data_IF_100145284146
#
_entry.id   IF_100145284146
#
_cell.length_a   1.000
_cell.length_b   1.000
_cell.length_c   1.000
_cell.angle_alpha   90.00
_cell.angle_beta   90.00
_cell.angle_gamma   90.00
#
_symmetry.space_group_name_H-M   'P 1'
#
loop_
_entity.id
_entity.type
_entity.pdbx_description
1 polymer ?
#
# COMPACT_ATOMS: atom_id res chain seq x y z
N UNK A 1 20.35 -42.39 17.48
CA UNK A 1 20.97 -41.32 18.31
C UNK A 1 21.80 -40.94 17.02
N UNK A 2 22.05 -41.56 15.72
CA UNK A 2 22.46 -41.20 15.04
C UNK A 2 21.60 -40.46 14.12
N UNK A 3 20.44 -40.45 13.72
CA UNK A 3 19.17 -39.91 13.29
C UNK A 3 19.31 -38.68 13.86
N UNK A 4 19.41 -38.26 15.28
CA UNK A 4 19.27 -36.99 16.00
C UNK A 4 20.04 -35.95 15.60
N UNK A 5 22.00 -36.14 15.20
CA UNK A 5 22.72 -35.81 14.82
C UNK A 5 22.60 -35.01 13.27
N UNK A 6 21.75 -35.90 12.34
CA UNK A 6 21.33 -34.91 11.11
C UNK A 6 20.55 -34.00 10.99
N UNK A 7 19.50 -34.42 11.72
CA UNK A 7 18.29 -33.73 11.95
C UNK A 7 18.56 -32.27 12.61
N UNK A 8 19.64 -32.11 13.97
CA UNK A 8 20.51 -30.96 14.30
C UNK A 8 20.79 -30.38 12.77
N UNK A 9 21.92 -30.76 12.38
CA UNK A 9 22.52 -30.63 11.54
C UNK A 9 21.73 -29.56 10.00
N UNK A 10 20.19 -29.89 10.13
CA UNK A 10 19.49 -28.68 9.05
C UNK A 10 19.14 -27.60 9.54
N UNK A 11 18.68 -27.91 11.17
CA UNK A 11 17.86 -26.64 11.65
C UNK A 11 18.70 -25.90 11.99
N UNK A 12 20.40 -26.53 11.96
CA UNK A 12 21.33 -25.43 12.45
C UNK A 12 21.99 -24.64 11.64
N UNK A 13 21.36 -25.27 10.24
CA UNK A 13 22.35 -25.39 9.10
C UNK A 13 21.34 -23.24 8.66
N UNK A 14 20.11 -23.23 8.92
CA UNK A 14 19.32 -22.46 8.41
C UNK A 14 19.63 -21.09 9.95
N UNK A 15 19.77 -21.62 10.94
CA UNK A 15 19.60 -20.94 12.32
C UNK A 15 21.51 -20.13 11.84
N UNK A 16 22.14 -20.79 11.79
CA UNK A 16 23.87 -20.78 11.25
C UNK A 16 24.09 -19.48 10.24
N UNK A 17 23.17 -19.94 9.24
CA UNK A 17 23.16 -18.57 8.01
C UNK A 17 23.08 -17.12 8.81
N UNK A 18 21.93 -17.37 9.04
CA UNK A 18 21.72 -15.64 9.88
C UNK A 18 22.31 -15.02 11.25
N UNK A 19 23.14 -16.03 11.55
CA UNK A 19 24.20 -15.38 12.75
C UNK A 19 25.19 -15.34 12.30
N UNK A 20 25.57 -16.19 11.01
CA UNK A 20 27.01 -15.92 10.58
C UNK A 20 27.11 -14.69 9.69
N UNK A 21 26.05 -14.32 9.09
CA UNK A 21 25.60 -13.19 8.06
C UNK A 21 25.31 -11.75 8.81
N UNK A 22 25.48 -12.33 9.99
CA UNK A 22 24.58 -11.09 11.09
C UNK A 22 23.62 -10.45 10.85
N UNK A 23 22.58 -10.84 9.55
CA UNK A 23 21.58 -10.76 9.04
C UNK A 23 20.53 -10.38 10.48
N UNK A 24 20.10 -9.43 10.75
CA UNK A 24 18.96 -8.72 11.88
C UNK A 24 17.76 -9.70 10.91
N UNK A 25 16.73 -10.27 12.32
CA UNK A 25 15.29 -10.70 11.59
C UNK A 25 14.49 -9.79 11.62
N UNK A 26 15.10 -8.40 12.19
CA UNK A 26 14.05 -7.81 11.99
C UNK A 26 14.37 -6.81 10.65
N UNK A 27 13.62 -6.94 10.22
CA UNK A 27 13.43 -5.41 8.75
C UNK A 27 13.49 -4.13 9.09
N UNK A 28 14.24 -2.98 8.64
CA UNK A 28 13.90 -1.78 8.54
C UNK A 28 12.88 -1.37 8.25
N UNK A 29 12.40 -0.21 8.36
CA UNK A 29 10.58 0.32 7.46
C UNK A 29 11.24 0.58 6.10
N UNK A 30 12.64 0.85 5.47
CA UNK A 30 13.07 1.36 4.37
C UNK A 30 13.10 0.40 3.62
N UNK A 31 13.65 -1.16 4.23
CA UNK A 31 13.58 -2.90 3.27
C UNK A 31 11.47 -3.19 3.30
N UNK A 32 11.09 -2.63 4.37
CA UNK A 32 9.49 -3.10 4.21
C UNK A 32 8.73 -2.25 2.99
N UNK A 33 9.27 -1.08 2.90
CA UNK A 33 8.40 -0.42 2.47
C UNK A 33 8.93 -0.63 0.89
N UNK A 34 10.86 -1.17 0.16
CA UNK A 34 10.83 -1.28 -0.64
C UNK A 34 10.52 -2.40 -1.53
N UNK A 35 9.73 -3.45 -0.60
CA UNK A 35 9.24 -4.79 -0.91
C UNK A 35 7.83 -5.04 -0.88
N UNK A 36 7.29 -4.18 -0.84
CA UNK A 36 5.84 -3.29 -0.97
C UNK A 36 5.97 -2.79 -2.18
N UNK A 37 6.58 -1.35 -2.43
CA UNK A 37 6.75 -1.16 -3.55
C UNK A 37 7.27 -2.08 -5.00
N UNK A 38 7.77 -3.22 -4.95
CA UNK A 38 8.34 -3.97 -5.58
C UNK A 38 6.78 -4.33 -6.17
N UNK A 39 6.41 -4.64 -5.64
CA UNK A 39 5.16 -5.23 -5.99
C UNK A 39 4.46 -4.72 -6.89
N UNK A 40 4.62 -3.14 -6.62
CA UNK A 40 3.31 -2.10 -7.26
C UNK A 40 3.53 -1.58 -8.63
N UNK A 41 3.21 -1.64 -9.32
CA UNK A 41 2.91 -0.86 -10.70
C UNK A 41 2.44 0.85 -9.87
N UNK A 42 3.19 1.44 -9.45
CA UNK A 42 3.32 3.17 -8.81
C UNK A 42 2.82 3.80 -10.17
N UNK A 43 2.31 4.42 -10.22
CA UNK A 43 1.55 5.40 -10.55
C UNK A 43 2.47 7.09 -10.49
N UNK A 44 2.66 7.80 -11.66
CA UNK A 44 2.68 9.24 -11.36
C UNK A 44 1.40 10.07 -11.63
N UNK A 45 1.49 11.34 -10.29
CA UNK A 45 0.29 11.69 -10.60
C UNK A 45 -0.77 11.76 -11.83
N UNK A 46 0.00 12.42 -12.79
CA UNK A 46 -1.17 12.95 -13.91
C UNK A 46 -1.91 11.24 -14.50
N UNK A 47 -0.65 10.31 -14.16
CA UNK A 47 -1.57 8.92 -14.77
C UNK A 47 -2.65 8.38 -13.81
N UNK A 48 -2.18 8.63 -12.21
CA UNK A 48 -3.06 8.08 -11.64
C UNK A 48 -4.94 8.97 -11.60
N UNK A 49 -4.65 10.50 -12.40
CA UNK A 49 -6.03 11.22 -12.25
C UNK A 49 -6.25 10.41 -14.00
N UNK A 50 -5.57 10.15 -14.82
CA UNK A 50 -6.23 9.61 -16.02
C UNK A 50 -7.03 8.43 -15.50
N UNK A 51 -6.52 7.75 -14.89
CA UNK A 51 -7.18 6.57 -14.63
C UNK A 51 -8.31 6.64 -13.69
N UNK A 52 -8.46 7.63 -12.88
CA UNK A 52 -9.26 8.21 -11.79
C UNK A 52 -10.39 8.51 -13.09
N UNK A 53 -10.44 9.45 -13.60
CA UNK A 53 -11.41 9.62 -14.73
C UNK A 53 -11.77 8.60 -15.97
N UNK A 54 -11.23 7.34 -15.97
CA UNK A 54 -11.73 6.07 -16.21
C UNK A 54 -12.47 5.43 -15.45
N UNK A 55 -12.86 6.02 -13.94
CA UNK A 55 -13.49 4.95 -13.08
C UNK A 55 -12.60 4.42 -12.21
N UNK A 56 -11.40 4.67 -12.07
CA UNK A 56 -10.67 3.86 -11.01
C UNK A 56 -11.22 4.96 -9.60
N UNK A 57 -10.84 3.88 -8.58
CA UNK A 57 -11.21 4.51 -7.14
C UNK A 57 -9.94 5.26 -6.41
N UNK A 58 -9.55 6.53 -6.88
CA UNK A 58 -8.41 6.99 -6.16
C UNK A 58 -9.20 7.06 -4.20
N UNK A 59 -8.15 6.42 -3.60
CA UNK A 59 -8.64 6.65 -1.85
C UNK A 59 -7.70 7.30 -1.34
N UNK A 60 -8.04 8.34 -0.62
CA UNK A 60 -7.43 9.30 0.07
C UNK A 60 -7.17 8.53 1.28
N UNK A 61 -6.11 8.53 2.19
CA UNK A 61 -5.56 8.14 3.34
C UNK A 61 -4.96 9.01 3.98
N UNK A 62 -4.60 10.44 3.79
CA UNK A 62 -4.78 11.14 4.98
C UNK A 62 -5.71 11.65 5.69
N UNK A 63 -4.59 12.29 6.73
CA UNK A 63 -6.09 12.79 8.13
C UNK A 63 -6.51 13.64 7.56
N UNK A 64 -7.76 14.07 8.52
CA UNK A 64 -8.74 14.85 8.11
C UNK A 64 -7.36 16.74 8.82
N UNK A 65 -6.73 16.41 9.11
CA UNK A 65 -5.89 17.61 9.72
C UNK A 65 -4.94 17.87 8.49
N UNK A 66 -4.57 16.94 7.54
CA UNK A 66 -3.87 17.01 6.35
C UNK A 66 -4.90 17.95 5.02
N UNK A 67 -6.00 17.11 5.09
CA UNK A 67 -7.18 17.10 3.86
C UNK A 67 -7.35 19.20 4.36
N UNK A 68 -7.65 19.40 5.58
CA UNK A 68 -8.12 20.52 5.83
C UNK A 68 -7.41 21.37 5.29
N UNK A 69 -6.14 21.29 5.78
CA UNK A 69 -4.98 22.23 5.57
C UNK A 69 -4.63 22.12 4.13
N UNK A 70 -4.51 21.23 3.25
CA UNK A 70 -3.68 20.97 2.01
C UNK A 70 -4.82 21.34 1.21
N UNK A 71 -6.26 20.93 1.24
CA UNK A 71 -7.08 20.58 0.21
C UNK A 71 -7.28 19.10 -0.31
N UNK A 72 -8.63 18.94 -1.09
CA UNK A 72 -9.03 17.86 -0.78
C UNK A 72 -9.27 17.54 -2.48
N UNK A 73 -8.82 16.53 -3.02
CA UNK A 73 -9.01 15.80 -4.76
C UNK A 73 -10.38 15.18 -4.36
N UNK A 74 -10.85 16.16 -5.58
CA UNK A 74 -12.51 16.09 -6.16
C UNK A 74 -12.72 14.89 -6.93
N UNK A 75 -13.09 13.94 -6.68
CA UNK A 75 -13.47 12.42 -7.08
C UNK A 75 -12.99 11.47 -6.06
N UNK A 76 -12.02 12.22 -5.29
CA UNK A 76 -11.54 11.11 -4.09
C UNK A 76 -12.55 10.22 -2.95
N UNK A 77 -12.19 9.03 -3.10
CA UNK A 77 -13.03 8.56 -1.70
C UNK A 77 -12.00 8.87 -0.57
N UNK A 78 -12.85 9.09 0.51
CA UNK A 78 -11.76 9.58 1.65
C UNK A 78 -12.20 8.31 2.79
N UNK A 79 -11.07 7.21 2.84
CA UNK A 79 -11.04 6.41 3.62
C UNK A 79 -9.99 6.39 4.28
N UNK A 80 -9.96 6.37 5.64
CA UNK A 80 -9.18 6.42 7.04
C UNK A 80 -8.17 5.00 6.45
N UNK A 81 -6.98 5.57 7.27
CA UNK A 81 -5.78 3.93 6.76
C UNK A 81 -6.62 3.03 7.57
N UNK A 82 -6.70 3.33 9.44
CA UNK A 82 -6.86 2.09 10.06
C UNK A 82 -7.81 1.18 9.61
N UNK A 83 -8.71 1.55 8.92
CA UNK A 83 -9.79 0.99 8.15
C UNK A 83 -9.85 0.65 7.03
N UNK A 84 -9.06 0.94 6.48
CA UNK A 84 -8.85 0.35 4.78
C UNK A 84 -8.76 -0.54 4.41
N UNK A 85 -8.92 -1.45 4.62
CA UNK A 85 -8.74 -3.30 4.40
C UNK A 85 -10.31 -3.65 4.27
N UNK A 86 -11.04 -3.38 5.73
CA UNK A 86 -11.74 -3.85 6.15
C UNK A 86 -12.97 -2.97 4.97
N UNK A 87 -13.13 -1.66 4.77
CA UNK A 87 -13.77 -1.21 3.60
C UNK A 87 -13.57 -1.60 2.29
N UNK A 88 -12.35 -2.07 1.94
CA UNK A 88 -12.52 -2.28 0.82
C UNK A 88 -12.23 -3.93 -0.13
N UNK A 89 -12.10 -4.70 1.47
CA UNK A 89 -12.79 -6.00 0.99
C UNK A 89 -13.73 -6.53 0.78
N UNK A 90 -14.45 -7.33 -0.62
CA UNK A 90 -14.98 -7.16 -0.66
C UNK A 90 -15.95 -8.06 0.12
N UNK A 91 -15.21 -8.81 0.83
CA UNK A 91 -16.53 -9.82 0.97
C UNK A 91 -16.52 -9.55 3.25
N UNK A 92 -16.14 -8.11 3.14
CA UNK A 92 -16.23 -7.77 4.38
C UNK A 92 -17.73 -6.91 4.97
N UNK A 93 -18.47 -7.18 5.82
CA UNK A 93 -19.89 -6.27 5.90
C UNK A 93 -19.61 -4.72 5.92
N UNK A 94 -18.52 -4.57 6.01
CA UNK A 94 -17.83 -3.07 6.64
C UNK A 94 -17.59 -2.13 4.86
N UNK A 95 -17.51 -3.48 3.87
CA UNK A 95 -16.99 -2.34 2.72
C UNK A 95 -18.03 -1.27 2.02
N UNK A 96 -17.34 -0.15 1.25
CA UNK A 96 -17.97 0.42 0.35
C UNK A 96 -18.49 -0.36 -0.84
N UNK A 97 -19.50 0.40 -1.01
CA UNK A 97 -20.72 -0.04 -2.30
C UNK A 97 -19.28 -0.16 -3.49
N UNK A 98 -18.41 0.65 -3.80
CA UNK A 98 -17.84 0.72 -4.77
C UNK A 98 -16.86 -0.96 -5.05
N UNK A 99 -16.60 -1.19 -3.41
CA UNK A 99 -15.60 -2.42 -3.27
C UNK A 99 -16.39 -4.06 -3.69
N UNK A 100 -16.90 -4.06 -5.47
CA UNK A 100 -17.71 -4.99 -5.42
C UNK A 100 -16.92 -6.78 -5.69
N UNK A 101 -15.49 -6.51 -6.41
CA UNK A 101 -15.11 -8.15 -6.51
C UNK A 101 -13.21 -7.22 -6.13
N UNK A 102 -12.33 -8.42 -6.08
CA UNK A 102 -10.98 -8.41 -6.29
C UNK A 102 -10.36 -7.61 -7.84
N UNK A 103 -11.22 -7.62 -8.76
CA UNK A 103 -10.57 -6.50 -9.99
C UNK A 103 -10.94 -5.59 -9.98
N UNK A 104 -11.36 -4.74 -8.65
CA UNK A 104 -11.88 -3.55 -8.70
C UNK A 104 -10.07 -2.81 -8.80
N UNK A 105 -9.71 -1.73 -9.44
CA UNK A 105 -8.65 -0.83 -9.37
C UNK A 105 -8.99 0.10 -8.29
N UNK A 106 -7.96 0.04 -7.51
CA UNK A 106 -7.71 0.54 -6.16
C UNK A 106 -6.23 1.60 -6.31
N UNK A 107 -6.25 3.11 -6.35
CA UNK A 107 -5.02 3.67 -6.20
C UNK A 107 -5.30 3.88 -4.74
N UNK A 108 -4.14 4.04 -3.98
CA UNK A 108 -4.22 4.77 -2.59
C UNK A 108 -2.91 6.02 -2.85
N UNK A 109 -3.57 7.32 -2.17
CA UNK A 109 -2.96 8.38 -2.38
C UNK A 109 -2.73 8.82 -0.20
N UNK A 110 -1.34 8.82 -0.21
CA UNK A 110 -1.26 9.76 1.34
C UNK A 110 -0.58 11.29 1.05
N UNK A 111 -0.56 11.50 2.00
CA UNK A 111 0.51 13.25 1.92
C UNK A 111 1.67 12.82 0.73
N UNK A 112 3.04 12.14 1.01
CA UNK A 112 3.86 12.23 0.84
C UNK A 112 4.41 10.73 -0.15
N UNK A 113 3.33 9.93 -0.09
CA UNK A 113 3.65 8.47 -1.00
C UNK A 113 4.39 7.59 -0.71
N UNK A 114 4.65 7.81 1.07
CA UNK A 114 4.72 6.46 1.62
C UNK A 114 3.88 5.10 2.52
N UNK A 115 3.21 5.83 3.51
CA UNK A 115 2.69 5.13 3.88
C UNK A 115 0.90 4.18 3.17
N UNK A 116 1.12 5.09 1.74
CA UNK A 116 0.08 4.95 0.53
C UNK A 116 0.63 3.52 0.12
N UNK A 117 1.90 3.31 0.21
CA UNK A 117 2.36 2.10 -0.88
C UNK A 117 2.44 0.82 -0.03
N UNK A 118 2.71 0.84 1.34
CA UNK A 118 2.10 -0.06 2.32
C UNK A 118 1.02 -0.52 2.54
N UNK A 119 -0.15 0.54 2.35
CA UNK A 119 -1.58 0.60 2.17
C UNK A 119 -1.86 -0.56 0.73
N UNK A 120 -1.54 -0.05 0.04
CA UNK A 120 -1.61 -0.45 -1.17
C UNK A 120 -1.02 -2.43 -1.66
N UNK A 121 -0.18 -2.74 -0.77
CA UNK A 121 0.98 -3.88 -0.76
C UNK A 121 -0.35 -4.68 0.13
N UNK A 122 -1.12 -4.21 1.13
CA UNK A 122 -1.93 -4.80 2.26
C UNK A 122 -3.23 -4.62 1.16
N UNK A 123 -3.94 -4.39 0.00
CA UNK A 123 -4.95 -4.68 -0.64
C UNK A 123 -4.29 -5.65 -1.43
N UNK A 124 -3.25 -5.73 -1.99
CA UNK A 124 -3.13 -6.42 -2.79
C UNK A 124 -3.22 -8.19 -2.12
N UNK A 125 -2.44 -8.28 -0.56
CA UNK A 125 -2.50 -9.24 -0.22
C UNK A 125 -3.80 -10.02 0.19
N UNK A 126 -5.39 -8.78 0.00
CA UNK A 126 -6.42 -9.77 0.30
C UNK A 126 -7.24 -9.88 -1.31
N UNK A 127 -6.19 -9.58 -1.89
CA UNK A 127 -6.62 -10.18 -3.36
C UNK A 127 -6.79 -8.94 -4.47
N UNK A 128 -7.02 -7.71 -3.69
CA UNK A 128 -7.36 -6.67 -4.66
C UNK A 128 -5.93 -6.42 -5.78
N UNK A 129 -5.71 -7.44 -6.50
CA UNK A 129 -4.45 -7.41 -7.49
C UNK A 129 -3.83 -6.34 -8.41
N UNK A 130 -5.02 -5.70 -8.53
CA UNK A 130 -4.50 -3.90 -9.31
C UNK A 130 -4.70 -3.07 -8.48
N UNK A 131 -4.07 -2.93 -6.80
CA UNK A 131 -3.98 -1.79 -6.61
C UNK A 131 -2.64 -1.46 -6.18
N UNK A 132 -2.30 -0.28 -6.22
CA UNK A 132 -1.15 0.55 -6.21
C UNK A 132 -1.62 2.13 -5.73
N UNK A 133 -0.67 2.89 -5.86
CA UNK A 133 -0.44 3.99 -5.45
C UNK A 133 0.32 4.98 -6.15
N UNK A 134 0.64 6.60 -5.60
CA UNK A 134 0.44 7.83 -6.35
C UNK A 134 2.16 7.98 -5.65
N UNK A 135 3.01 8.08 -6.73
CA UNK A 135 4.59 8.21 -6.37
C UNK A 135 4.02 9.97 -6.24
N UNK A 136 5.20 9.94 -5.17
CA UNK A 136 4.62 11.29 -4.33
C UNK A 136 3.40 11.92 -3.52
N UNK A 137 2.73 11.25 -3.38
CA UNK A 137 1.92 11.36 -3.08
C UNK A 137 0.54 12.53 -3.09
N UNK A 138 -0.14 13.50 -2.30
CA UNK A 138 -0.63 14.24 -2.53
C UNK A 138 0.00 15.73 -3.13
N UNK A 139 1.50 15.49 -2.22
CA UNK A 139 2.39 16.42 -2.61
C UNK A 139 2.72 16.66 -4.37
N UNK A 140 3.06 15.72 -4.92
CA UNK A 140 3.38 15.34 -6.28
C UNK A 140 1.85 15.73 -6.38
N UNK A 141 0.63 15.57 -6.62
CA UNK A 141 -0.22 15.96 -7.21
C UNK A 141 -0.46 17.31 -7.34
N UNK A 142 -0.24 18.26 -5.92
CA UNK A 142 -0.27 19.38 -6.07
C UNK A 142 0.78 20.25 -6.97
N UNK A 143 2.01 19.85 -6.69
CA UNK A 143 2.99 20.19 -7.52
C UNK A 143 2.73 20.13 -8.97
N UNK A 144 2.12 18.70 -9.59
CA UNK A 144 1.73 19.03 -10.83
C UNK A 144 0.45 19.29 -11.30
N UNK A 145 0.00 20.68 -10.49
CA UNK A 145 -1.23 21.33 -10.83
C UNK A 145 -2.60 20.75 -11.09
N UNK A 146 -2.63 19.33 -10.47
CA UNK A 146 -3.97 18.58 -10.99
C UNK A 146 -4.99 19.05 -9.65
N UNK A 147 -6.15 18.88 -9.78
CA UNK A 147 -7.37 19.24 -9.16
C UNK A 147 -6.93 19.64 -7.64
N UNK A 148 -7.18 20.06 -7.02
CA UNK A 148 -7.66 20.41 -5.74
C UNK A 148 -8.70 21.38 -5.10
N UNK A 149 -9.60 20.87 -4.40
CA UNK A 149 -10.64 22.08 -3.88
C UNK A 149 -9.81 22.24 -2.42
N UNK A 150 -9.64 24.04 -2.55
CA UNK A 150 -9.26 24.18 -1.24
C UNK A 150 -10.20 25.64 -0.47
#
# INVERSE_FOLDING_TARGET
MLCHLSYVGEAQTSDSICCILGASLMATIDEVLARARARLKRLEPAEAAAELERGALLVDTRTETQRTNQGEIPGALVIDRTVLEWRLDPASPDRITEATDGGVRVIVICAEGYSSSLAAASLQDLGLTNATDVIGGFDAWDAAGLPVKR
#
